data_IF_835755656637
#
_entry.id   IF_835755656637
#
_cell.length_a   1.000
_cell.length_b   1.000
_cell.length_c   1.000
_cell.angle_alpha   90.00
_cell.angle_beta   90.00
_cell.angle_gamma   90.00
#
_symmetry.space_group_name_H-M   'P 1'
#
loop_
_entity.id
_entity.type
_entity.pdbx_description
1 polymer ?
#
# COMPACT_ATOMS: atom_id res chain seq x y z
N UNK A 1 17.33 2.89 15.51
CA UNK A 1 16.36 4.09 15.44
C UNK A 1 16.96 5.44 15.76
N UNK A 2 17.39 6.09 14.62
CA UNK A 2 18.74 6.90 14.52
C UNK A 2 17.73 8.70 14.76
N UNK A 3 18.00 8.87 15.98
CA UNK A 3 18.11 10.38 16.82
C UNK A 3 17.66 11.75 16.19
N UNK A 4 18.43 11.60 14.50
CA UNK A 4 19.20 12.52 14.34
C UNK A 4 18.52 13.26 12.58
N UNK A 5 17.43 13.42 12.45
CA UNK A 5 16.88 14.45 11.61
C UNK A 5 15.35 14.64 11.89
N UNK A 6 15.34 15.97 12.27
CA UNK A 6 14.27 16.63 12.52
C UNK A 6 12.68 16.26 11.77
N UNK A 7 12.22 16.28 12.18
CA UNK A 7 10.60 16.38 10.92
C UNK A 7 10.62 17.45 9.95
N UNK A 8 10.96 18.39 9.67
CA UNK A 8 11.43 19.27 9.28
C UNK A 8 12.31 18.75 8.11
N UNK A 9 13.67 18.19 8.64
CA UNK A 9 14.58 17.76 7.70
C UNK A 9 13.87 16.53 6.69
N UNK A 10 13.38 15.61 7.15
CA UNK A 10 12.04 14.67 6.29
C UNK A 10 11.21 15.00 5.60
N UNK A 11 10.93 16.34 6.18
CA UNK A 11 10.08 16.85 5.19
C UNK A 11 10.18 17.45 4.10
N UNK A 12 11.02 18.03 3.87
CA UNK A 12 11.89 18.39 3.22
C UNK A 12 12.45 18.09 2.12
N UNK A 13 13.16 16.43 2.81
CA UNK A 13 13.85 15.31 1.94
C UNK A 13 12.61 15.14 0.91
N UNK A 14 11.16 14.71 1.18
CA UNK A 14 10.48 13.93 0.60
C UNK A 14 9.62 15.30 -0.63
N UNK A 15 9.42 16.46 -0.10
CA UNK A 15 9.22 17.38 -1.29
C UNK A 15 10.12 17.67 -2.01
N UNK A 16 11.65 17.97 -1.74
CA UNK A 16 12.19 17.32 -2.84
C UNK A 16 11.87 16.45 -4.16
N UNK A 17 12.10 15.38 -3.01
CA UNK A 17 11.65 13.97 -4.27
C UNK A 17 10.19 14.00 -5.11
N UNK A 18 9.34 14.43 -4.43
CA UNK A 18 8.08 14.78 -4.88
C UNK A 18 7.46 15.81 -5.81
N UNK A 19 8.42 17.11 -5.81
CA UNK A 19 8.41 17.97 -7.04
C UNK A 19 9.46 17.38 -8.10
N UNK A 20 10.23 16.64 -7.98
CA UNK A 20 11.33 16.20 -9.12
C UNK A 20 10.94 15.00 -9.80
N UNK A 21 10.02 15.43 -10.54
CA UNK A 21 8.67 14.53 -11.73
C UNK A 21 8.96 15.20 -12.66
N UNK A 22 8.63 13.98 -13.74
CA UNK A 22 8.16 14.98 -15.12
C UNK A 22 6.34 14.90 -15.04
N UNK A 23 6.20 15.42 -15.90
CA UNK A 23 4.74 16.11 -15.89
C UNK A 23 4.13 14.36 -16.12
N UNK A 24 4.26 13.77 -16.82
CA UNK A 24 3.60 12.46 -17.33
C UNK A 24 3.74 11.52 -16.04
N UNK A 25 4.91 11.97 -14.67
CA UNK A 25 5.06 10.69 -14.04
C UNK A 25 3.90 11.16 -13.31
N UNK A 26 3.35 9.74 -12.28
CA UNK A 26 2.79 10.07 -11.01
C UNK A 26 3.05 9.05 -10.21
N UNK A 27 2.93 10.08 -8.54
CA UNK A 27 4.11 8.76 -7.84
C UNK A 27 2.46 7.86 -6.89
N UNK A 28 2.82 7.41 -6.37
CA UNK A 28 2.48 6.46 -5.55
C UNK A 28 3.15 6.29 -4.26
N UNK A 29 2.54 6.94 -2.98
CA UNK A 29 3.62 6.77 -2.31
C UNK A 29 2.82 5.93 -1.11
N UNK A 30 3.71 5.01 -0.54
CA UNK A 30 3.33 3.87 0.79
C UNK A 30 3.36 3.85 1.80
N UNK A 31 2.54 3.82 2.96
CA UNK A 31 2.77 3.91 4.24
C UNK A 31 2.62 2.80 5.33
N UNK A 32 3.29 2.69 5.99
CA UNK A 32 2.78 1.62 6.73
C UNK A 32 1.69 1.47 8.07
N UNK A 33 1.25 2.86 8.01
CA UNK A 33 0.74 3.20 9.18
C UNK A 33 -0.61 4.25 8.80
N UNK A 34 -1.74 4.67 8.51
CA UNK A 34 -2.45 5.96 9.52
C UNK A 34 -2.12 6.69 10.50
N UNK A 35 -2.01 7.61 10.45
CA UNK A 35 -1.70 8.89 12.09
C UNK A 35 0.12 8.68 12.04
N UNK A 36 0.55 8.07 11.30
CA UNK A 36 2.25 7.68 11.29
C UNK A 36 2.81 8.89 11.64
N UNK A 37 3.94 9.69 12.10
CA UNK A 37 4.97 10.70 11.79
C UNK A 37 5.13 10.83 10.32
N UNK A 38 5.45 9.81 9.41
CA UNK A 38 6.11 9.89 8.38
C UNK A 38 4.26 10.22 7.71
N UNK A 39 3.73 9.35 7.61
CA UNK A 39 2.19 9.26 7.30
C UNK A 39 1.83 10.74 7.35
N UNK A 40 1.85 11.53 8.55
CA UNK A 40 1.22 12.84 8.52
C UNK A 40 1.72 14.18 7.48
N UNK A 41 3.41 13.61 7.31
CA UNK A 41 4.55 14.57 6.75
C UNK A 41 3.55 14.37 4.93
N UNK A 42 4.17 13.34 4.79
CA UNK A 42 3.03 13.58 3.37
C UNK A 42 1.48 13.15 3.42
N UNK A 43 0.66 13.09 4.50
CA UNK A 43 -0.86 14.44 3.99
C UNK A 43 -0.72 15.71 3.82
N UNK A 44 0.75 16.13 4.83
CA UNK A 44 0.93 17.80 4.78
C UNK A 44 1.35 18.09 3.33
N UNK A 45 2.48 17.00 2.53
CA UNK A 45 2.78 17.11 1.45
C UNK A 45 1.80 17.15 0.70
N UNK A 46 1.03 15.92 0.58
CA UNK A 46 -0.48 15.29 -0.46
C UNK A 46 -1.57 17.32 -0.54
N UNK A 47 -1.34 17.42 0.82
CA UNK A 47 -2.80 18.67 0.65
C UNK A 47 -2.20 19.72 -0.18
N UNK A 48 -0.71 20.33 0.21
CA UNK A 48 0.03 21.01 -0.91
C UNK A 48 0.49 20.77 -2.25
N UNK A 49 0.56 19.72 -2.67
CA UNK A 49 1.17 19.69 -3.81
C UNK A 49 -0.05 19.04 -4.83
N UNK A 50 -1.04 18.30 -4.05
CA UNK A 50 -2.19 17.86 -5.19
C UNK A 50 -1.43 16.64 -6.04
N UNK A 51 -0.37 15.98 -5.93
CA UNK A 51 0.43 15.72 -7.39
C UNK A 51 1.01 14.37 -6.97
N UNK A 52 0.52 13.51 -6.42
CA UNK A 52 0.94 12.28 -6.05
C UNK A 52 -0.33 11.58 -5.19
N UNK A 53 -0.11 10.37 -4.66
CA UNK A 53 -1.26 9.54 -4.64
C UNK A 53 -1.24 8.75 -3.04
N UNK A 54 -1.45 8.68 -1.78
CA UNK A 54 -0.81 8.03 -0.61
C UNK A 54 -1.76 7.04 -0.08
N UNK A 55 -1.31 6.05 -0.02
CA UNK A 55 -1.83 4.69 0.75
C UNK A 55 -0.98 4.71 1.66
N UNK A 56 -2.07 4.05 2.74
CA UNK A 56 -1.58 3.52 4.17
C UNK A 56 -1.72 2.05 4.46
N UNK A 57 -1.16 1.43 5.49
CA UNK A 57 -0.95 0.13 5.64
C UNK A 57 -0.84 -0.80 4.86
N UNK A 58 0.60 -0.19 4.01
CA UNK A 58 0.72 -1.66 3.74
C UNK A 58 1.19 -2.81 3.50
N UNK A 59 0.94 -3.85 3.09
CA UNK A 59 1.25 -5.03 3.30
C UNK A 59 1.60 -5.96 1.84
N UNK A 60 2.45 -6.92 1.75
CA UNK A 60 3.04 -7.97 0.99
C UNK A 60 1.85 -7.80 -0.47
N UNK A 61 0.52 -8.15 -0.34
CA UNK A 61 0.11 -8.52 -1.19
C UNK A 61 -0.18 -7.00 -2.22
N UNK A 62 -0.32 -6.20 -1.04
CA UNK A 62 -0.54 -4.47 -1.91
C UNK A 62 0.46 -4.28 -3.04
N UNK A 63 1.97 -4.93 -1.99
CA UNK A 63 3.04 -4.11 -2.60
C UNK A 63 2.90 -4.99 -3.84
N UNK A 64 3.32 -6.16 -3.66
CA UNK A 64 3.39 -7.25 -5.05
C UNK A 64 2.32 -6.50 -6.30
N UNK A 65 0.92 -6.62 -5.93
CA UNK A 65 0.64 -6.24 -7.25
C UNK A 65 0.86 -5.08 -7.35
N UNK A 66 1.48 -3.72 -6.72
CA UNK A 66 1.96 -2.59 -7.31
C UNK A 66 2.94 -2.59 -8.43
N UNK A 67 4.03 -3.13 -7.32
CA UNK A 67 5.25 -3.47 -8.14
C UNK A 67 5.49 -4.50 -9.44
N UNK A 68 4.87 -5.33 -9.87
CA UNK A 68 4.63 -6.06 -10.68
C UNK A 68 3.35 -5.75 -11.90
N UNK A 69 2.85 -4.81 -11.41
CA UNK A 69 1.84 -4.38 -12.71
C UNK A 69 2.31 -4.11 -13.93
N UNK A 70 1.55 -3.72 -14.94
CA UNK A 70 2.02 -3.85 -16.58
C UNK A 70 2.21 -2.31 -16.47
N UNK A 71 3.26 -1.70 -18.00
CA UNK A 71 3.15 0.00 -18.09
C UNK A 71 1.81 0.05 -18.52
N UNK A 72 1.07 -0.91 -19.09
CA UNK A 72 -0.25 -0.30 -19.62
C UNK A 72 -1.72 -0.45 -18.40
N UNK A 73 -1.25 -0.44 -16.91
CA UNK A 73 -1.92 -0.05 -16.29
C UNK A 73 -2.11 1.06 -15.94
N UNK A 74 -3.46 1.99 -16.00
CA UNK A 74 -3.54 3.38 -15.15
C UNK A 74 -3.69 3.55 -13.74
N UNK A 75 -2.87 4.22 -13.76
CA UNK A 75 -2.86 5.06 -11.95
C UNK A 75 -3.72 4.67 -10.85
N UNK A 76 -4.50 4.54 -11.41
CA UNK A 76 -6.28 4.52 -10.53
C UNK A 76 -6.69 2.98 -10.60
N UNK A 77 -6.08 2.41 -11.91
CA UNK A 77 -6.43 1.05 -11.49
C UNK A 77 -5.46 0.36 -10.66
N UNK A 78 -4.12 0.81 -10.93
CA UNK A 78 -3.04 -0.32 -9.70
C UNK A 78 -3.55 0.39 -8.25
N UNK A 79 -3.37 1.38 -7.92
CA UNK A 79 -4.48 1.90 -6.81
C UNK A 79 -5.32 1.18 -6.36
N UNK A 80 -6.78 1.04 -7.18
CA UNK A 80 -7.76 -0.10 -6.65
C UNK A 80 -7.15 -1.28 -6.73
N UNK A 81 -6.76 -2.18 -7.40
CA UNK A 81 -5.95 -3.59 -7.56
C UNK A 81 -5.13 -3.77 -6.44
N UNK A 82 -4.09 -2.97 -6.18
CA UNK A 82 -3.60 -3.00 -4.62
C UNK A 82 -4.54 -2.62 -3.60
N UNK A 83 -5.30 -1.84 -3.29
CA UNK A 83 -6.10 -1.99 -2.47
C UNK A 83 -6.62 -3.18 -2.35
N UNK A 84 -7.54 -3.51 -3.29
CA UNK A 84 -8.04 -4.94 -3.46
C UNK A 84 -7.40 -5.84 -2.48
N UNK A 85 -5.84 -6.42 -3.33
CA UNK A 85 -5.36 -7.37 -2.95
C UNK A 85 -4.67 -7.37 -1.54
N UNK A 86 -4.08 -6.13 -1.51
CA UNK A 86 -4.26 -5.53 0.58
C UNK A 86 -5.35 -6.04 1.35
N UNK A 87 -6.59 -6.09 1.32
CA UNK A 87 -7.52 -6.54 1.82
C UNK A 87 -7.80 -7.99 1.64
N UNK A 88 -8.08 -8.36 0.76
CA UNK A 88 -8.20 -9.90 0.47
C UNK A 88 -6.94 -10.20 1.03
N UNK A 89 -5.61 -10.07 0.87
CA UNK A 89 -4.65 -10.99 1.43
C UNK A 89 -4.71 -10.90 3.24
N UNK A 90 -5.52 -10.38 3.79
CA UNK A 90 -5.86 -9.95 5.25
C UNK A 90 -6.70 -11.07 5.45
N UNK A 91 -6.27 -12.59 5.79
CA UNK A 91 -7.30 -13.70 6.47
C UNK A 91 -6.63 -14.17 7.54
N UNK A 92 -7.87 -14.93 8.04
CA UNK A 92 -8.05 -15.25 9.33
C UNK A 92 -7.83 -17.06 9.48
N UNK A 93 -6.79 -17.34 8.97
CA UNK A 93 -7.04 -19.07 8.66
C UNK A 93 -7.54 -19.83 9.56
N UNK A 94 -7.27 -19.49 10.99
CA UNK A 94 -7.89 -20.47 11.94
C UNK A 94 -9.34 -20.79 12.11
N UNK A 95 -9.87 -19.21 11.77
CA UNK A 95 -11.47 -19.35 11.30
C UNK A 95 -11.94 -19.83 10.33
N UNK A 96 -10.93 -19.50 9.15
CA UNK A 96 -11.25 -19.77 7.83
C UNK A 96 -11.30 -21.59 8.04
N UNK A 97 -10.31 -22.19 8.50
CA UNK A 97 -10.36 -23.55 9.03
C UNK A 97 -11.43 -23.97 9.78
N UNK A 98 -11.53 -23.49 10.54
CA UNK A 98 -12.70 -23.87 11.89
C UNK A 98 -14.36 -23.96 10.81
N UNK A 99 -14.69 -23.05 10.09
CA UNK A 99 -16.21 -23.06 9.25
C UNK A 99 -16.10 -24.08 8.15
N UNK A 100 -14.91 -24.58 7.59
CA UNK A 100 -14.95 -25.76 6.30
C UNK A 100 -15.56 -27.42 7.09
N UNK A 101 -14.77 -27.44 8.63
CA UNK A 101 -14.77 -28.22 9.25
C UNK A 101 -16.29 -28.49 10.02
N UNK A 102 -16.87 -27.28 9.96
CA UNK A 102 -18.76 -27.87 10.33
C UNK A 102 -19.21 -27.69 8.91
N UNK A 103 -18.83 -27.98 7.80
CA UNK A 103 -19.47 -27.94 6.67
C UNK A 103 -19.43 -29.07 5.74
N UNK A 104 -18.14 -29.68 5.84
CA UNK A 104 -17.77 -31.25 5.08
C UNK A 104 -16.93 -31.69 6.00
N UNK A 105 -17.35 -33.43 6.03
CA UNK A 105 -16.35 -34.74 5.88
C UNK A 105 -16.02 -34.60 4.55
N UNK A 106 -14.62 -34.85 4.21
CA UNK A 106 -13.83 -35.77 3.46
C UNK A 106 -13.42 -34.81 2.02
N UNK A 107 -13.66 -33.62 0.97
CA UNK A 107 -13.20 -33.51 0.19
C UNK A 107 -12.19 -32.37 -0.01
N UNK A 108 -10.87 -32.06 0.65
CA UNK A 108 -10.23 -31.24 1.10
C UNK A 108 -9.07 -31.23 0.37
N UNK A 109 -8.52 -32.84 0.06
CA UNK A 109 -7.18 -33.02 -0.90
C UNK A 109 -7.51 -33.66 -2.07
N UNK A 110 -8.71 -33.55 -2.90
CA UNK A 110 -8.74 -34.15 -4.46
C UNK A 110 -7.31 -32.93 -5.33
N UNK A 111 -6.53 -33.19 -5.19
CA UNK A 111 -5.76 -32.46 -6.35
C UNK A 111 -6.07 -33.45 -7.62
N UNK A 112 -6.52 -31.77 -8.59
CA UNK A 112 -6.29 -31.97 -10.15
C UNK A 112 -6.02 -31.21 -10.87
#
# INVERSE_FOLDING_TARGET
MTKNKSGDSAKDELRKILKNKKEEDQFIVLTDMFGGSVCNICTELLMELQNFELLTGVNLPMTLTVLLAGEDTSTEDLISQGLQAGKDGIVHLNQLLASQKGSAKDDLFSEN
#
